data_IF_104768399509
#
_entry.id   IF_104768399509
#
_cell.length_a   1.000
_cell.length_b   1.000
_cell.length_c   1.000
_cell.angle_alpha   90.00
_cell.angle_beta   90.00
_cell.angle_gamma   90.00
#
_symmetry.space_group_name_H-M   'P 1'
#
loop_
_entity.id
_entity.type
_entity.pdbx_description
1 polymer ?
#
# COMPACT_ATOMS: atom_id res chain seq x y z
N UNK A 1 21.81 41.68 5.38
CA UNK A 1 22.72 40.99 6.38
C UNK A 1 21.77 40.30 7.91
N UNK A 2 21.56 41.94 8.04
CA UNK A 2 21.26 42.15 9.59
C UNK A 2 20.12 41.31 9.58
N UNK A 3 19.02 41.95 8.69
CA UNK A 3 17.58 41.55 8.41
C UNK A 3 17.65 40.10 8.94
N UNK A 4 17.89 39.75 7.78
CA UNK A 4 17.68 37.72 8.18
C UNK A 4 17.96 37.49 9.95
N UNK A 5 19.09 37.80 10.15
CA UNK A 5 19.57 37.27 11.52
C UNK A 5 18.43 37.40 12.72
N UNK A 6 17.59 38.72 12.45
CA UNK A 6 16.41 39.14 13.26
C UNK A 6 15.38 38.42 13.16
N UNK A 7 15.07 37.71 12.01
CA UNK A 7 13.98 36.72 11.55
C UNK A 7 13.71 35.49 12.12
N UNK A 8 15.66 35.20 12.10
CA UNK A 8 15.68 33.78 12.81
C UNK A 8 15.67 33.83 14.73
N UNK A 9 16.11 34.47 15.42
CA UNK A 9 16.10 34.69 16.64
C UNK A 9 14.36 35.09 16.65
N UNK A 10 13.91 35.53 16.16
CA UNK A 10 12.03 35.90 16.83
C UNK A 10 11.52 34.51 16.18
N UNK A 11 12.19 33.23 15.49
CA UNK A 11 11.36 32.01 15.66
C UNK A 11 12.08 31.16 16.83
N UNK A 12 13.47 31.44 17.24
CA UNK A 12 13.76 30.43 18.71
C UNK A 12 13.45 30.91 19.57
N UNK A 13 12.87 32.61 20.01
CA UNK A 13 12.75 33.04 20.97
C UNK A 13 10.94 32.86 21.65
N UNK A 14 10.36 32.11 20.73
CA UNK A 14 8.90 31.64 21.28
C UNK A 14 8.97 29.82 21.60
N UNK A 15 9.69 29.20 22.03
CA UNK A 15 10.27 27.88 22.25
C UNK A 15 10.43 27.56 23.79
N UNK A 16 9.61 28.36 24.85
CA UNK A 16 10.10 28.38 25.77
C UNK A 16 9.03 28.38 26.82
N UNK A 17 8.20 27.32 26.23
CA UNK A 17 6.43 26.97 27.07
C UNK A 17 6.42 25.64 27.02
N UNK A 18 7.09 25.38 28.10
CA UNK A 18 5.81 23.83 28.44
C UNK A 18 4.93 23.43 28.04
N UNK A 19 5.24 21.92 27.28
CA UNK A 19 4.08 21.80 26.35
C UNK A 19 3.96 20.41 26.97
N UNK A 20 2.91 20.90 28.04
CA UNK A 20 2.31 19.34 28.62
C UNK A 20 0.49 19.91 28.65
N UNK A 21 -0.04 20.34 27.57
CA UNK A 21 -1.43 20.57 26.62
C UNK A 21 -1.38 19.75 25.78
N UNK A 22 -2.30 18.12 25.94
CA UNK A 22 -2.74 17.71 24.85
C UNK A 22 -3.69 18.37 23.66
N UNK A 23 -2.46 18.19 22.61
CA UNK A 23 -2.99 18.98 21.55
C UNK A 23 -4.53 18.57 20.88
N UNK A 24 -5.10 19.72 21.91
CA UNK A 24 -6.95 19.32 20.58
C UNK A 24 -7.16 19.07 19.62
N UNK A 25 -6.80 17.78 18.94
CA UNK A 25 -7.25 17.22 17.62
C UNK A 25 -7.99 18.54 16.84
N UNK A 26 -8.14 18.86 15.76
CA UNK A 26 -9.04 20.02 14.95
C UNK A 26 -10.32 19.46 14.74
N UNK A 27 -11.41 20.06 14.45
CA UNK A 27 -12.63 19.42 14.58
C UNK A 27 -13.21 18.62 13.45
N UNK A 28 -12.24 18.39 11.81
CA UNK A 28 -12.56 17.19 11.00
C UNK A 28 -11.90 15.86 12.06
N UNK A 29 -10.45 15.99 12.43
CA UNK A 29 -9.93 14.77 12.98
C UNK A 29 -10.69 13.91 13.93
N UNK A 30 -11.54 14.63 14.39
CA UNK A 30 -12.58 14.81 16.03
C UNK A 30 -13.57 14.08 15.52
N UNK A 31 -14.00 14.56 14.50
CA UNK A 31 -15.35 13.72 13.44
C UNK A 31 -14.95 12.20 12.96
N UNK A 32 -13.31 12.74 12.49
CA UNK A 32 -12.66 11.28 11.79
C UNK A 32 -12.52 10.33 13.12
N UNK A 33 -12.62 10.69 14.34
CA UNK A 33 -12.04 9.53 15.21
C UNK A 33 -13.21 8.74 15.89
N UNK A 34 -14.28 9.92 15.99
CA UNK A 34 -15.98 9.67 16.65
C UNK A 34 -16.29 8.26 15.50
N UNK A 35 -16.07 8.95 14.09
CA UNK A 35 -16.87 7.73 13.28
C UNK A 35 -15.92 6.52 13.19
N UNK A 36 -14.59 6.36 13.37
CA UNK A 36 -13.87 5.34 13.62
C UNK A 36 -14.27 4.69 14.78
N UNK A 37 -14.31 5.22 15.93
CA UNK A 37 -14.91 4.47 17.10
C UNK A 37 -16.11 4.00 17.22
N UNK A 38 -16.93 4.64 16.58
CA UNK A 38 -18.53 3.97 16.23
C UNK A 38 -18.48 2.99 15.32
N UNK A 39 -17.68 3.09 14.21
CA UNK A 39 -17.77 2.01 13.80
C UNK A 39 -16.70 0.64 14.19
N UNK A 40 -15.45 0.55 14.77
CA UNK A 40 -14.85 -0.40 15.58
C UNK A 40 -15.59 -0.65 16.55
N UNK A 41 -16.94 -0.08 17.02
CA UNK A 41 -17.64 -0.53 18.37
C UNK A 41 -18.56 -1.87 17.90
N UNK A 42 -19.18 -1.51 16.07
CA UNK A 42 -19.80 -2.04 15.85
C UNK A 42 -19.61 -3.91 15.51
N UNK A 43 -20.07 -4.40 16.24
CA UNK A 43 -19.90 -5.89 16.07
C UNK A 43 -19.84 -6.39 14.23
N UNK A 44 -20.51 -6.27 13.93
CA UNK A 44 -20.72 -6.34 12.06
C UNK A 44 -19.63 -6.02 11.57
N UNK A 45 -18.70 -5.02 11.96
CA UNK A 45 -18.24 -4.39 11.51
C UNK A 45 -16.48 -4.99 11.90
N UNK A 46 -16.06 -5.89 9.81
CA UNK A 46 -15.14 -6.84 10.63
C UNK A 46 -14.76 -7.94 11.88
N UNK A 47 -15.78 -8.73 11.39
CA UNK A 47 -15.28 -9.46 12.74
C UNK A 47 -14.73 -10.12 12.49
N UNK A 48 -13.70 -10.81 11.69
CA UNK A 48 -12.57 -11.58 11.64
C UNK A 48 -11.21 -10.21 11.35
N UNK A 49 -11.61 -9.38 11.83
CA UNK A 49 -10.52 -8.27 11.34
C UNK A 49 -10.10 -7.95 10.08
N UNK A 50 -9.26 -7.40 9.54
CA UNK A 50 -8.91 -6.97 8.13
C UNK A 50 -8.51 -5.65 7.72
N UNK A 51 -8.35 -4.90 6.89
CA UNK A 51 -7.72 -3.67 6.53
C UNK A 51 -8.43 -2.54 5.88
N UNK A 52 -8.65 -1.64 6.81
CA UNK A 52 -8.97 -0.20 5.99
C UNK A 52 -8.00 0.50 5.01
N UNK A 53 -7.82 0.79 3.63
CA UNK A 53 -7.31 0.91 2.87
C UNK A 53 -7.58 2.62 2.08
N UNK A 54 -5.69 3.45 2.15
CA UNK A 54 -6.75 4.78 2.10
C UNK A 54 -5.45 5.10 0.93
N UNK A 55 -6.09 5.72 0.07
CA UNK A 55 -5.24 6.41 -1.58
C UNK A 55 -4.54 7.61 -0.66
N UNK A 56 -2.95 7.37 -1.11
CA UNK A 56 -2.33 8.57 -1.12
C UNK A 56 -2.59 9.48 -1.75
N UNK A 57 -2.69 10.64 -1.07
CA UNK A 57 -2.88 12.11 -1.23
C UNK A 57 -2.22 13.01 -1.82
N UNK A 58 -1.31 12.90 -1.58
CA UNK A 58 0.07 13.05 -1.38
C UNK A 58 1.09 13.01 -2.46
N UNK A 59 2.37 13.33 -2.75
CA UNK A 59 3.36 12.82 -3.54
C UNK A 59 4.45 12.66 -2.35
N UNK A 60 5.20 11.40 -2.51
CA UNK A 60 6.08 11.35 -1.73
C UNK A 60 7.25 10.56 -2.32
N UNK A 61 8.66 10.75 -1.69
CA UNK A 61 9.47 10.45 -2.47
C UNK A 61 9.82 8.68 -2.05
N UNK A 62 9.49 7.98 -2.87
CA UNK A 62 9.21 6.17 -2.59
C UNK A 62 10.60 5.97 -3.47
N UNK A 63 11.29 4.37 -2.55
CA UNK A 63 12.77 3.96 -2.90
C UNK A 63 12.58 3.40 -4.14
N UNK A 64 13.46 3.53 -4.73
CA UNK A 64 13.83 3.16 -6.24
C UNK A 64 13.74 1.25 -5.93
N UNK A 65 13.79 0.76 -7.17
CA UNK A 65 13.69 -0.67 -6.90
C UNK A 65 15.39 -1.32 -6.25
N UNK A 66 15.01 -2.64 -5.35
CA UNK A 66 16.10 -2.86 -4.48
C UNK A 66 17.31 -3.18 -5.41
N UNK A 67 18.52 -3.00 -4.93
CA UNK A 67 19.87 -3.89 -5.25
C UNK A 67 20.16 -5.21 -5.09
N UNK A 68 20.74 -5.42 -6.11
CA UNK A 68 21.16 -7.02 -5.79
C UNK A 68 22.33 -7.14 -4.96
N UNK A 69 22.50 -7.53 -3.55
CA UNK A 69 23.28 -7.93 -2.92
C UNK A 69 23.60 -9.29 -2.78
N UNK A 70 24.91 -10.09 -2.52
CA UNK A 70 25.32 -11.08 -2.53
C UNK A 70 24.99 -11.88 -1.05
N UNK A 71 24.35 -12.49 -1.32
CA UNK A 71 24.03 -13.24 0.06
C UNK A 71 24.84 -14.84 0.78
N UNK A 72 25.88 -14.84 1.47
CA UNK A 72 27.07 -15.43 1.52
C UNK A 72 26.18 -16.94 2.00
N UNK A 73 25.18 -16.75 3.07
CA UNK A 73 24.46 -18.13 3.17
C UNK A 73 23.68 -18.81 2.32
N UNK A 74 22.89 -18.08 1.40
CA UNK A 74 22.12 -19.16 0.21
C UNK A 74 23.28 -19.09 -0.54
N UNK A 75 25.05 -18.77 -0.63
CA UNK A 75 25.62 -18.80 -2.15
C UNK A 75 25.11 -18.16 -3.83
N UNK A 76 23.76 -17.27 -3.23
CA UNK A 76 22.79 -16.20 -4.26
C UNK A 76 23.23 -14.94 -3.94
N UNK A 77 22.67 -14.20 -4.94
CA UNK A 77 22.22 -12.86 -4.97
C UNK A 77 20.57 -13.04 -5.07
N UNK A 78 20.86 -12.10 -3.62
CA UNK A 78 19.17 -11.63 -2.73
C UNK A 78 18.88 -9.96 -3.13
N UNK A 79 17.28 -9.77 -3.15
CA UNK A 79 17.01 -8.21 -3.07
C UNK A 79 17.20 -7.45 -1.61
N UNK A 80 17.92 -6.42 -1.62
CA UNK A 80 18.44 -5.24 -1.13
C UNK A 80 16.64 -4.89 -0.82
N UNK A 81 16.23 -5.95 0.13
CA UNK A 81 14.57 -5.24 0.69
C UNK A 81 14.58 -4.17 1.73
N UNK A 82 15.54 -3.98 2.37
CA UNK A 82 15.86 -2.59 2.93
C UNK A 82 15.75 -1.16 2.26
N UNK A 83 16.36 -1.30 1.24
CA UNK A 83 16.84 -0.22 0.09
C UNK A 83 15.06 -0.22 -0.54
N UNK A 84 14.83 -1.20 -0.77
CA UNK A 84 13.35 -1.16 -1.69
C UNK A 84 12.35 -1.03 -0.63
N UNK A 85 12.76 -1.01 0.48
CA UNK A 85 11.47 -0.93 1.79
C UNK A 85 10.59 0.72 1.73
N UNK A 86 9.18 0.35 1.23
CA UNK A 86 8.19 1.32 1.70
C UNK A 86 7.83 2.16 3.05
N UNK A 87 8.06 1.29 4.20
CA UNK A 87 7.83 1.31 5.63
C UNK A 87 8.52 2.78 6.00
N UNK A 88 9.28 3.42 5.43
CA UNK A 88 9.82 4.49 5.68
C UNK A 88 9.36 6.12 5.40
N UNK A 89 8.25 6.00 3.92
CA UNK A 89 6.94 6.66 3.75
C UNK A 89 6.41 7.43 4.89
N UNK A 90 6.10 6.48 5.66
CA UNK A 90 4.94 6.46 7.09
C UNK A 90 5.14 7.50 7.79
N UNK A 91 6.53 7.74 8.10
CA UNK A 91 6.85 8.85 8.61
C UNK A 91 7.23 10.36 8.06
N UNK A 92 6.84 10.50 6.60
CA UNK A 92 7.03 11.42 5.71
C UNK A 92 5.52 11.66 5.52
N UNK A 93 4.39 10.84 5.82
CA UNK A 93 2.95 11.97 5.53
C UNK A 93 2.88 12.67 5.65
N UNK A 94 1.98 13.77 5.02
CA UNK A 94 1.79 14.83 4.72
C UNK A 94 -0.05 15.10 4.91
N UNK A 95 -0.27 16.30 5.48
CA UNK A 95 -1.84 16.83 5.44
C UNK A 95 -2.60 15.50 5.53
N UNK A 96 -3.88 15.53 4.79
CA UNK A 96 -5.13 14.43 5.17
C UNK A 96 -4.28 12.69 5.21
N UNK A 97 -3.21 12.03 4.86
CA UNK A 97 -2.19 11.02 5.49
C UNK A 97 -1.91 11.17 6.40
N UNK A 98 -1.51 12.08 6.57
CA UNK A 98 -0.98 12.23 8.04
C UNK A 98 -1.83 11.91 8.90
N UNK A 99 -2.49 12.89 9.18
CA UNK A 99 -4.51 12.84 10.08
C UNK A 99 -4.69 11.29 10.20
N UNK A 100 -5.05 11.03 9.09
CA UNK A 100 -5.53 9.22 8.98
C UNK A 100 -4.39 7.97 9.63
N UNK A 101 -3.41 8.34 9.88
CA UNK A 101 -2.85 7.72 10.40
C UNK A 101 -2.82 8.08 11.64
N UNK A 102 -2.35 9.40 12.47
CA UNK A 102 -2.12 10.06 13.99
C UNK A 102 -4.04 9.31 14.11
N UNK A 103 -4.96 9.38 13.87
CA UNK A 103 -6.01 8.98 14.51
C UNK A 103 -6.34 7.85 14.43
N UNK A 104 -6.13 6.65 13.55
CA UNK A 104 -6.37 5.57 13.71
C UNK A 104 -4.67 4.80 14.84
N UNK A 105 -4.28 5.51 14.89
CA UNK A 105 -3.12 5.17 16.01
C UNK A 105 -3.62 5.69 17.29
N UNK A 106 -4.41 6.84 17.49
CA UNK A 106 -4.92 7.39 18.51
C UNK A 106 -5.97 6.33 19.01
N UNK A 107 -6.57 5.63 18.07
CA UNK A 107 -7.87 4.52 18.74
C UNK A 107 -7.05 3.30 18.64
N UNK A 108 -5.93 3.41 18.44
CA UNK A 108 -5.07 2.15 19.09
C UNK A 108 -4.61 0.99 17.90
N UNK A 109 -4.90 1.72 16.58
CA UNK A 109 -4.86 0.87 15.37
C UNK A 109 -3.23 0.85 14.57
N UNK A 110 -2.99 -0.03 14.48
CA UNK A 110 -1.40 -0.14 13.69
C UNK A 110 -1.73 0.38 12.20
N UNK A 111 -0.37 1.05 11.89
CA UNK A 111 -0.48 1.40 10.28
C UNK A 111 0.54 1.52 9.66
N UNK A 112 0.52 1.21 8.11
CA UNK A 112 1.21 0.63 7.51
C UNK A 112 1.16 1.54 5.78
N UNK A 113 2.09 2.09 5.20
CA UNK A 113 2.55 1.72 3.76
C UNK A 113 3.07 0.85 3.15
N UNK A 114 1.99 0.51 2.20
CA UNK A 114 2.67 -1.01 1.73
C UNK A 114 2.46 -0.75 -0.05
N UNK A 115 3.11 -1.52 -0.51
CA UNK A 115 3.26 -1.53 -2.48
C UNK A 115 2.11 -2.14 -2.88
N UNK A 116 0.88 -1.61 -3.47
CA UNK A 116 -0.18 -2.33 -3.97
C UNK A 116 0.52 -3.54 -5.65
N UNK A 117 0.16 -4.00 -5.99
CA UNK A 117 0.46 -5.02 -7.20
C UNK A 117 -0.71 -5.99 -7.52
N UNK A 118 -0.76 -5.63 -9.10
CA UNK A 118 -1.36 -6.62 -9.53
C UNK A 118 -0.68 -7.75 -9.88
N UNK A 119 -1.06 -9.15 -9.48
CA UNK A 119 -0.29 -10.40 -10.07
C UNK A 119 -0.75 -10.90 -11.20
N UNK A 120 -1.89 -10.10 -11.70
CA UNK A 120 -2.14 -10.59 -13.42
C UNK A 120 -1.94 -9.82 -14.10
N UNK A 121 -1.75 -10.63 -15.83
CA UNK A 121 -1.17 -10.04 -17.15
C UNK A 121 -2.55 -9.53 -17.72
N UNK A 122 -3.77 -10.51 -17.19
CA UNK A 122 -5.18 -9.63 -17.81
C UNK A 122 -5.84 -8.65 -16.16
N UNK A 123 -6.15 -7.63 -16.74
CA UNK A 123 -6.92 -6.46 -16.08
C UNK A 123 -7.96 -7.22 -15.86
N UNK A 124 -8.26 -8.17 -15.23
CA UNK A 124 -9.70 -8.96 -14.91
C UNK A 124 -9.05 -9.44 -13.37
N UNK A 125 -10.25 -10.97 -13.51
CA UNK A 125 -10.23 -12.24 -12.57
C UNK A 125 -9.60 -13.02 -12.23
N UNK A 126 -8.32 -13.45 -13.21
CA UNK A 126 -7.36 -14.17 -12.50
C UNK A 126 -5.92 -13.54 -11.74
N UNK A 127 -6.32 -12.15 -12.20
CA UNK A 127 -5.06 -11.62 -11.15
C UNK A 127 -5.80 -11.39 -9.65
N UNK A 128 -4.50 -11.23 -8.61
CA UNK A 128 -4.74 -11.21 -7.30
C UNK A 128 -3.86 -9.73 -7.05
N UNK A 129 -4.57 -9.04 -5.93
CA UNK A 129 -4.13 -7.84 -5.31
C UNK A 129 -3.11 -8.26 -4.09
N UNK A 130 -1.85 -7.88 -4.03
CA UNK A 130 -0.58 -8.37 -3.30
C UNK A 130 -0.17 -7.23 -2.50
N UNK A 131 -0.18 -7.20 -1.47
CA UNK A 131 0.97 -6.02 -0.89
C UNK A 131 1.96 -6.55 -0.87
N UNK A 132 3.17 -5.53 -0.72
CA UNK A 132 4.37 -5.91 -0.58
C UNK A 132 4.64 -4.64 0.40
N UNK A 133 5.93 -5.03 1.10
CA UNK A 133 6.29 -3.97 2.23
C UNK A 133 7.96 -3.26 1.15
N UNK A 134 8.00 -3.33 0.15
CA UNK A 134 8.96 -3.38 -0.83
C UNK A 134 8.51 -3.07 -2.19
N UNK A 135 9.32 -2.33 -3.38
CA UNK A 135 9.32 -2.05 -4.21
C UNK A 135 9.60 -3.26 -5.13
N UNK A 136 9.00 -3.80 -5.71
CA UNK A 136 9.13 -5.07 -6.38
C UNK A 136 10.32 -4.99 -7.72
N UNK A 137 11.38 -6.01 -7.69
CA UNK A 137 12.62 -5.30 -8.74
C UNK A 137 12.16 -6.70 -10.20
N UNK A 138 12.02 -6.12 -10.94
CA UNK A 138 11.26 -7.06 -12.29
C UNK A 138 11.60 -7.24 -13.25
N UNK A 139 13.53 -6.62 -13.39
CA UNK A 139 14.68 -6.56 -14.54
C UNK A 139 14.90 -8.32 -14.69
N UNK A 140 14.73 -9.24 -13.64
CA UNK A 140 15.06 -10.37 -13.25
C UNK A 140 14.43 -11.65 -14.01
N UNK A 141 12.76 -10.94 -14.29
CA UNK A 141 11.86 -11.78 -14.71
C UNK A 141 12.15 -12.16 -16.31
N UNK A 142 12.56 -13.55 -16.55
CA UNK A 142 12.01 -13.78 -18.05
C UNK A 142 10.66 -14.66 -18.23
N UNK A 143 9.90 -13.31 -18.50
CA UNK A 143 8.28 -13.95 -18.82
C UNK A 143 8.43 -14.16 -19.91
N UNK A 144 8.65 -15.58 -20.08
CA UNK A 144 7.89 -16.57 -21.48
C UNK A 144 6.11 -16.57 -21.03
N UNK A 145 5.55 -17.41 -21.95
CA UNK A 145 3.82 -17.11 -21.71
C UNK A 145 3.32 -18.06 -20.55
N UNK A 146 4.74 -18.56 -19.81
CA UNK A 146 4.18 -18.98 -18.30
C UNK A 146 3.73 -17.79 -17.19
N UNK A 147 3.00 -16.62 -17.26
CA UNK A 147 2.79 -15.90 -16.39
C UNK A 147 2.63 -16.65 -15.20
N UNK A 148 2.62 -18.00 -14.76
CA UNK A 148 2.28 -18.39 -13.42
C UNK A 148 3.66 -17.73 -12.55
N UNK A 149 4.89 -18.23 -12.85
CA UNK A 149 6.43 -17.68 -12.42
C UNK A 149 6.39 -16.61 -11.63
N UNK A 150 5.74 -15.84 -12.96
CA UNK A 150 5.93 -14.22 -12.44
C UNK A 150 4.48 -13.86 -11.31
N UNK A 151 3.32 -14.60 -11.14
CA UNK A 151 2.18 -14.40 -10.03
C UNK A 151 3.34 -14.94 -8.73
N UNK A 152 3.67 -16.35 -8.93
CA UNK A 152 4.60 -16.53 -8.12
C UNK A 152 5.29 -15.51 -7.50
N UNK A 153 6.22 -14.87 -7.63
CA UNK A 153 6.97 -14.52 -6.91
C UNK A 153 6.55 -13.05 -6.27
N UNK A 154 5.60 -11.90 -7.57
CA UNK A 154 5.06 -11.05 -7.11
C UNK A 154 3.91 -11.25 -5.74
N UNK A 155 3.69 -12.82 -5.42
CA UNK A 155 2.99 -13.00 -4.37
C UNK A 155 3.86 -13.53 -2.70
N UNK A 156 5.37 -13.71 -4.10
CA UNK A 156 6.23 -14.34 -2.55
C UNK A 156 6.26 -13.39 -1.61
N UNK A 157 5.91 -13.90 -0.24
CA UNK A 157 6.15 -13.18 0.71
C UNK A 157 5.42 -11.96 1.01
N UNK A 158 4.38 -11.78 -0.07
CA UNK A 158 3.11 -10.64 -0.07
C UNK A 158 1.92 -11.23 0.55
N UNK A 159 0.86 -9.91 0.72
CA UNK A 159 0.10 -10.35 1.53
C UNK A 159 -1.01 -10.33 0.44
N UNK A 160 -2.21 -11.73 0.06
CA UNK A 160 -2.96 -11.61 -1.04
C UNK A 160 -4.33 -10.96 0.03
N UNK A 161 -5.21 -10.01 -1.06
CA UNK A 161 -6.20 -9.09 -0.44
C UNK A 161 -7.37 -9.92 -1.08
N UNK A 162 -8.30 -10.20 -0.54
CA UNK A 162 -9.58 -9.98 -1.17
C UNK A 162 -10.32 -9.08 -1.83
N UNK A 163 -10.20 -8.92 -3.40
CA UNK A 163 -10.90 -8.22 -4.32
C UNK A 163 -12.46 -8.07 -3.96
N UNK A 164 -12.42 -7.00 -2.97
CA UNK A 164 -14.36 -6.23 -2.86
C UNK A 164 -14.78 -5.99 -4.39
N UNK A 165 -15.82 -5.77 -4.36
CA UNK A 165 -16.77 -5.82 -6.00
C UNK A 165 -16.31 -3.76 -6.35
N UNK A 166 -16.25 -3.11 -5.86
CA UNK A 166 -15.57 -2.03 -6.06
C UNK A 166 -14.37 -2.07 -7.13
N UNK A 167 -13.45 -2.68 -6.68
CA UNK A 167 -12.23 -2.83 -7.01
C UNK A 167 -12.47 -3.84 -8.32
N UNK A 168 -13.00 -4.66 -8.46
CA UNK A 168 -13.38 -5.51 -9.42
C UNK A 168 -14.22 -4.88 -10.66
N UNK A 169 -14.74 -4.42 -10.09
CA UNK A 169 -15.44 -2.61 -11.76
C UNK A 169 -14.75 -1.72 -11.54
N UNK A 170 -13.83 -1.57 -11.08
CA UNK A 170 -12.36 -0.43 -11.08
C UNK A 170 -11.69 -1.18 -12.56
N UNK A 171 -10.96 -2.34 -12.14
CA UNK A 171 -10.60 -3.28 -13.20
C UNK A 171 -10.92 -3.85 -14.64
N UNK A 172 -12.21 -3.95 -14.68
CA UNK A 172 -13.46 -3.82 -15.62
C UNK A 172 -13.52 -2.87 -16.26
N UNK A 173 -13.52 -1.65 -15.83
CA UNK A 173 -13.73 -0.51 -16.41
C UNK A 173 -12.17 -0.04 -16.99
N UNK A 174 -10.88 -0.29 -16.26
CA UNK A 174 -10.01 -0.05 -16.77
C UNK A 174 -9.71 -1.13 -18.28
N UNK A 175 -9.77 -2.06 -17.95
CA UNK A 175 -10.05 -3.67 -19.40
C UNK A 175 -10.77 -2.62 -20.46
N UNK A 176 -11.91 -2.07 -20.58
CA UNK A 176 -12.53 -1.92 -21.41
C UNK A 176 -11.72 -0.73 -22.90
N UNK A 177 -10.94 -0.10 -22.12
CA UNK A 177 -9.66 0.77 -23.11
C UNK A 177 -8.63 -0.10 -23.74
N UNK A 178 -8.56 -1.41 -23.68
CA UNK A 178 -7.36 -1.75 -24.20
C UNK A 178 -7.33 -2.97 -24.48
N UNK A 179 -8.38 -4.12 -24.83
CA UNK A 179 -8.58 -5.43 -25.25
C UNK A 179 -10.08 -5.58 -25.42
N UNK A 180 -10.53 -6.39 -26.79
CA UNK A 180 -11.57 -6.80 -27.19
C UNK A 180 -12.31 -7.92 -26.28
N UNK A 181 -13.78 -7.48 -26.42
CA UNK A 181 -14.73 -8.69 -26.33
C UNK A 181 -14.47 -10.32 -26.89
N UNK A 182 -13.64 -10.65 -26.68
CA UNK A 182 -13.23 -12.19 -26.89
C UNK A 182 -13.15 -13.05 -25.67
N UNK A 183 -14.33 -13.94 -25.82
CA UNK A 183 -14.46 -13.78 -24.07
C UNK A 183 -13.76 -15.66 -23.38
N UNK A 184 -13.32 -15.87 -22.48
CA UNK A 184 -12.64 -16.47 -21.53
C UNK A 184 -13.91 -16.56 -20.46
N UNK A 185 -14.31 -17.78 -20.17
CA UNK A 185 -15.47 -18.26 -19.20
C UNK A 185 -14.71 -17.92 -18.20
N UNK A 186 -15.85 -17.37 -16.76
CA UNK A 186 -15.43 -17.46 -15.53
C UNK A 186 -14.94 -18.23 -14.50
N UNK A 187 -13.40 -18.23 -14.61
CA UNK A 187 -12.89 -19.24 -13.73
C UNK A 187 -12.69 -18.76 -12.43
N UNK A 188 -13.46 -19.00 -11.89
CA UNK A 188 -14.01 -18.51 -10.22
C UNK A 188 -12.74 -19.68 -9.63
N UNK A 189 -11.48 -18.94 -9.75
CA UNK A 189 -10.60 -19.36 -8.77
C UNK A 189 -11.02 -19.19 -7.15
N UNK A 190 -10.91 -20.36 -6.81
CA UNK A 190 -10.95 -20.61 -5.22
C UNK A 190 -10.58 -19.05 -4.56
N UNK A 191 -10.92 -18.01 -4.00
CA UNK A 191 -10.26 -17.16 -3.38
C UNK A 191 -9.43 -18.00 -2.28
N UNK A 192 -8.12 -17.86 -2.19
CA UNK A 192 -7.42 -18.87 -1.31
C UNK A 192 -7.70 -18.33 0.06
N UNK A 193 -7.87 -19.55 0.90
CA UNK A 193 -8.23 -19.31 2.75
C UNK A 193 -7.65 -18.44 3.31
N UNK A 194 -6.48 -17.42 2.77
CA UNK A 194 -5.47 -16.85 3.33
C UNK A 194 -6.00 -15.69 2.90
N UNK A 195 -6.81 -14.97 1.68
CA UNK A 195 -6.58 -13.68 1.69
C UNK A 195 -7.17 -13.25 2.69
N UNK A 196 -6.60 -11.46 2.74
CA UNK A 196 -7.08 -10.82 3.97
C UNK A 196 -8.12 -9.84 3.24
N UNK A 197 -9.75 -9.91 4.11
CA UNK A 197 -10.48 -8.51 3.67
C UNK A 197 -9.90 -7.16 3.93
N UNK A 198 -10.08 -6.48 2.59
CA UNK A 198 -9.41 -4.88 2.10
C UNK A 198 -10.84 -4.10 2.42
N UNK A 199 -11.30 -2.91 2.91
CA UNK A 199 -11.91 -2.04 2.84
C UNK A 199 -11.74 -0.72 2.14
N UNK A 200 -11.55 -0.15 1.15
CA UNK A 200 -11.52 0.95 0.62
C UNK A 200 -11.90 2.39 1.23
N UNK A 201 -11.54 3.03 1.68
CA UNK A 201 -12.51 4.25 2.56
C UNK A 201 -12.29 5.00 1.35
N UNK A 202 -10.97 5.51 0.90
CA UNK A 202 -10.80 6.72 -0.70
C UNK A 202 -9.67 5.19 -1.47
N UNK A 203 -10.34 6.33 -2.76
CA UNK A 203 -10.08 5.32 -3.95
C UNK A 203 -8.47 5.32 -4.15
N UNK A 204 -7.83 4.49 -4.64
CA UNK A 204 -6.08 4.50 -4.60
C UNK A 204 -6.07 4.98 -6.09
N UNK A 205 -4.85 5.91 -5.46
CA UNK A 205 -3.85 6.94 -6.43
C UNK A 205 -2.97 6.63 -7.22
N UNK A 206 -2.43 7.03 -8.60
CA UNK A 206 -1.36 6.89 -8.95
C UNK A 206 -0.11 7.54 -8.70
N UNK A 207 -0.27 8.57 -7.63
CA UNK A 207 0.71 9.52 -7.76
C UNK A 207 2.11 9.27 -6.45
N UNK A 208 1.48 8.01 -6.44
CA UNK A 208 3.55 7.25 -5.98
C UNK A 208 3.23 5.75 -6.73
N UNK A 209 3.08 5.88 -7.80
CA UNK A 209 2.78 4.94 -8.47
C UNK A 209 4.79 5.04 -8.96
N UNK A 210 5.14 3.21 -8.38
CA UNK A 210 6.42 3.03 -9.27
C UNK A 210 5.99 1.66 -9.94
N UNK A 211 6.84 1.99 -11.34
CA UNK A 211 7.07 0.76 -12.27
C UNK A 211 8.40 0.13 -11.81
N UNK A 212 8.11 -1.18 -12.41
CA UNK A 212 9.73 -1.91 -12.75
C UNK A 212 9.65 -2.94 -14.26
N UNK A 213 10.74 -2.36 -15.13
CA UNK A 213 10.82 -3.36 -15.80
C UNK A 213 10.80 -4.24 -16.05
N UNK A 214 10.59 -5.23 -16.70
CA UNK A 214 10.75 -6.46 -17.04
C UNK A 214 10.55 -7.25 -18.53
N UNK A 215 11.22 -8.03 -18.97
CA UNK A 215 11.85 -8.68 -20.57
C UNK A 215 10.44 -9.78 -20.47
N UNK A 216 9.77 -9.50 -21.77
CA UNK A 216 8.43 -10.27 -21.93
C UNK A 216 8.98 -11.25 -22.95
N UNK A 217 8.79 -12.45 -23.53
CA UNK A 217 8.85 -13.02 -23.93
C UNK A 217 7.91 -13.87 -25.04
N UNK A 218 7.09 -13.17 -25.88
CA UNK A 218 6.43 -13.87 -27.10
C UNK A 218 6.57 -14.25 -28.19
N UNK A 219 5.99 -13.46 -29.45
CA UNK A 219 6.87 -14.29 -31.10
C UNK A 219 8.10 -13.27 -30.76
N UNK A 220 8.66 -11.88 -30.22
CA UNK A 220 9.11 -11.04 -30.00
C UNK A 220 9.71 -10.48 -28.33
N UNK A 221 10.73 -10.34 -28.19
CA UNK A 221 11.21 -9.41 -26.72
C UNK A 221 11.07 -8.54 -26.66
N UNK A 222 9.80 -8.08 -25.80
CA UNK A 222 9.41 -6.98 -25.62
C UNK A 222 9.50 -6.08 -24.09
N UNK A 223 10.08 -5.05 -23.80
CA UNK A 223 9.95 -4.58 -22.12
C UNK A 223 8.89 -4.18 -21.91
N UNK A 224 8.40 -4.53 -20.72
CA UNK A 224 7.34 -4.55 -20.43
C UNK A 224 7.24 -4.17 -18.74
N UNK A 225 6.26 -3.53 -17.85
CA UNK A 225 6.58 -3.30 -16.68
C UNK A 225 5.29 -3.60 -15.97
N UNK A 226 5.74 -3.98 -14.77
CA UNK A 226 5.02 -4.01 -13.18
C UNK A 226 4.89 -2.90 -12.30
N UNK A 227 3.69 -2.36 -12.66
CA UNK A 227 3.37 -1.58 -11.70
C UNK A 227 3.05 -1.25 -9.96
N UNK A 228 3.65 -0.81 -9.10
CA UNK A 228 3.04 -1.10 -7.82
C UNK A 228 2.84 0.55 -7.33
N UNK A 229 1.06 0.56 -6.83
CA UNK A 229 0.78 1.78 -6.24
C UNK A 229 0.94 1.83 -4.97
N UNK A 230 1.40 2.81 -4.20
CA UNK A 230 1.55 2.91 -2.75
C UNK A 230 0.68 3.26 -2.33
N UNK A 231 -0.27 2.59 -0.55
CA UNK A 231 -1.14 3.45 0.27
C UNK A 231 -1.01 3.07 1.20
N UNK A 232 -1.88 4.16 2.15
CA UNK A 232 -1.80 3.80 3.97
C UNK A 232 -2.79 2.61 3.94
N UNK A 233 -2.41 1.89 4.63
CA UNK A 233 -3.42 0.59 5.52
C UNK A 233 -3.30 0.87 6.98
N UNK A 234 -4.78 0.42 7.29
CA UNK A 234 -4.36 0.30 8.86
C UNK A 234 -5.37 -0.90 9.32
N UNK A 235 -4.65 -1.61 10.81
CA UNK A 235 -4.99 -2.83 10.78
C UNK A 235 -5.97 -2.85 11.75
N UNK A 236 -7.21 -3.37 11.24
CA UNK A 236 -7.97 -3.92 12.42
C UNK A 236 -8.14 -5.28 13.04
N UNK A 237 -8.13 -5.40 14.36
CA UNK A 237 -7.87 -6.63 14.64
C UNK A 237 -9.47 -7.66 14.84
N UNK A 238 -9.29 -9.14 14.82
CA UNK A 238 -10.44 -9.43 14.57
C UNK A 238 -11.31 -9.48 16.29
N UNK A 239 -12.35 -9.33 16.14
CA UNK A 239 -13.18 -8.80 17.33
C UNK A 239 -12.75 -9.68 18.61
N UNK A 240 -12.68 -9.48 19.77
CA UNK A 240 -12.02 -9.83 21.02
C UNK A 240 -10.44 -9.98 21.17
N UNK A 241 -9.91 -9.88 20.17
CA UNK A 241 -8.14 -9.42 20.51
C UNK A 241 -7.99 -8.10 20.28
N UNK A 242 -8.45 -7.61 21.65
CA UNK A 242 -8.12 -5.99 21.81
C UNK A 242 -6.85 -5.41 21.42
N UNK A 243 -7.73 -3.83 20.90
CA UNK A 243 -6.52 -3.15 20.39
C UNK A 243 -5.75 -2.84 21.41
N UNK A 244 -4.25 -3.35 20.98
CA UNK A 244 -3.01 -2.91 21.63
C UNK A 244 -2.94 -1.47 21.72
N UNK A 245 -3.08 -0.75 22.93
CA UNK A 245 -2.20 0.32 22.83
C UNK A 245 -0.77 0.21 22.53
N UNK A 246 -0.37 0.85 21.41
CA UNK A 246 1.43 0.86 21.15
C UNK A 246 1.81 1.72 21.99
#
# INVERSE_FOLDING_TARGET
MEYYKRMIYQMYAADDISYTQAKVAPAPERTFEEALRVLLADATFLPAGGLLAFGLAHQYPMPTQPETVWDEKTGGYKHDTEKGAVGPVLQMLKGSDARIRTVAEHVGLATHVKMLYDSGESVGEGGRDVLQDYVLRADQFYVDDDTEEFIAEVEKGGIILERGEERVAYLKAKRGRYYSEDGDEENDQEVSSKAVAVHWVTQITELNRVGSPYMAYGNEASLEHIYGNAALFVNVPPMGEGIRAA
#
